data_IF_175608069452
#
_entry.id   IF_175608069452
#
_cell.length_a   1.000
_cell.length_b   1.000
_cell.length_c   1.000
_cell.angle_alpha   90.00
_cell.angle_beta   90.00
_cell.angle_gamma   90.00
#
_symmetry.space_group_name_H-M   'P 1'
#
loop_
_entity.id
_entity.type
_entity.pdbx_description
1 polymer ?
#
# COMPACT_ATOMS: atom_id res chain seq x y z
N UNK A 1 13.50 3.81 17.64
CA UNK A 1 12.79 3.79 16.89
C UNK A 1 12.86 4.32 15.78
N UNK A 2 13.23 3.71 14.68
CA UNK A 2 13.86 4.40 13.44
C UNK A 2 12.44 4.56 13.09
N UNK A 3 12.70 6.73 12.63
CA UNK A 3 12.49 6.98 11.58
C UNK A 3 11.97 6.38 9.97
N UNK A 4 11.11 6.12 9.30
CA UNK A 4 11.43 6.04 7.64
C UNK A 4 11.53 7.40 7.30
N UNK A 5 12.46 6.73 5.91
CA UNK A 5 12.89 8.14 5.13
C UNK A 5 11.16 7.84 4.37
N UNK A 6 10.70 8.99 4.04
CA UNK A 6 10.05 9.32 2.84
C UNK A 6 10.54 9.07 1.49
N UNK A 7 9.99 8.31 0.64
CA UNK A 7 10.95 7.80 -0.57
C UNK A 7 10.28 9.31 -1.72
N UNK A 8 9.01 9.94 -1.89
CA UNK A 8 8.42 9.95 -2.72
C UNK A 8 6.72 10.54 -2.36
N UNK A 9 6.26 11.22 -3.52
CA UNK A 9 4.83 10.58 -3.36
C UNK A 9 3.78 10.23 -4.41
N UNK A 10 2.71 10.27 -4.32
CA UNK A 10 2.31 9.01 -5.07
C UNK A 10 2.62 9.24 -6.76
N UNK A 11 2.45 10.15 -7.00
CA UNK A 11 3.22 10.26 -8.67
C UNK A 11 4.89 9.93 -8.83
N UNK A 12 5.33 9.31 -8.19
CA UNK A 12 7.14 8.56 -7.97
C UNK A 12 7.02 7.09 -7.86
N UNK A 13 5.61 6.89 -7.32
CA UNK A 13 5.37 5.26 -7.23
C UNK A 13 5.95 4.68 -8.30
N UNK A 14 5.60 4.73 -10.04
CA UNK A 14 5.95 3.50 -10.60
C UNK A 14 7.20 3.36 -11.08
N UNK A 15 8.21 4.70 -10.80
CA UNK A 15 9.18 4.88 -11.58
C UNK A 15 10.49 3.94 -10.26
N UNK A 16 9.82 4.35 -8.51
CA UNK A 16 10.29 3.74 -7.50
C UNK A 16 10.24 2.05 -7.39
N UNK A 17 8.78 1.67 -7.95
CA UNK A 17 8.69 0.34 -7.46
C UNK A 17 9.70 -0.49 -9.07
N UNK A 18 9.54 -0.09 -10.21
CA UNK A 18 10.21 -0.23 -11.06
C UNK A 18 12.10 -0.14 -10.66
N UNK A 19 12.36 0.96 -9.81
CA UNK A 19 13.67 0.68 -9.78
C UNK A 19 14.33 0.48 -8.83
N UNK A 20 13.40 -0.24 -7.26
CA UNK A 20 13.60 -0.95 -6.63
C UNK A 20 13.34 -2.14 -6.41
N UNK A 21 12.41 -2.65 -7.69
CA UNK A 21 12.44 -4.24 -7.89
C UNK A 21 11.21 -4.53 -7.00
N UNK A 22 9.95 -3.80 -6.35
CA UNK A 22 9.37 -4.01 -5.79
C UNK A 22 8.39 -5.22 -6.02
N UNK A 23 7.57 -6.16 -5.63
CA UNK A 23 6.56 -6.70 -6.68
C UNK A 23 5.48 -6.31 -6.09
N UNK A 24 5.12 -5.92 -4.61
CA UNK A 24 3.93 -5.59 -3.79
C UNK A 24 4.20 -4.82 -3.03
N UNK A 25 2.78 -3.86 -3.38
CA UNK A 25 2.42 -2.46 -2.55
C UNK A 25 1.45 -2.71 -1.40
N UNK A 26 2.20 -2.17 -0.20
CA UNK A 26 1.04 -2.53 0.82
C UNK A 26 0.42 -1.17 0.83
N UNK A 27 -0.82 -0.81 0.96
CA UNK A 27 -1.69 0.18 1.32
C UNK A 27 -2.60 0.23 2.85
N UNK A 28 -1.27 0.89 3.20
CA UNK A 28 -1.20 1.25 4.88
C UNK A 28 -2.58 2.96 5.06
N UNK A 29 -3.28 2.38 4.65
CA UNK A 29 -4.26 4.29 4.17
C UNK A 29 -5.61 4.04 4.98
N UNK A 30 -6.26 4.41 5.60
CA UNK A 30 -7.62 4.17 6.36
C UNK A 30 -8.81 5.14 5.76
N UNK A 31 -8.11 5.93 4.85
CA UNK A 31 -8.92 7.65 3.95
C UNK A 31 -9.01 7.39 2.56
N UNK A 32 -10.11 7.98 2.02
CA UNK A 32 -9.82 7.86 0.65
C UNK A 32 -8.46 8.47 0.03
N UNK A 33 -7.64 7.33 -0.88
CA UNK A 33 -6.54 7.84 -1.32
C UNK A 33 -6.62 9.30 -2.38
N UNK A 34 -5.55 10.39 -2.01
CA UNK A 34 -5.15 11.47 -2.34
C UNK A 34 -5.04 11.09 -3.96
N UNK A 35 -5.85 12.12 -5.07
CA UNK A 35 -5.76 11.73 -6.72
C UNK A 35 -4.65 11.11 -7.06
N UNK A 36 -3.50 11.92 -6.57
CA UNK A 36 -2.09 11.42 -7.46
C UNK A 36 -1.77 10.07 -6.24
N UNK A 37 -1.86 9.64 -5.71
CA UNK A 37 -1.84 8.44 -4.98
C UNK A 37 -2.53 7.60 -5.88
N UNK A 38 -3.22 7.83 -5.63
CA UNK A 38 -4.54 6.68 -6.81
C UNK A 38 -3.87 6.49 -7.93
N UNK A 39 -3.53 7.56 -8.72
CA UNK A 39 -3.41 7.49 -10.29
C UNK A 39 -1.56 6.37 -10.36
N UNK A 40 -0.87 6.75 -8.83
CA UNK A 40 0.57 6.15 -8.82
C UNK A 40 0.29 4.40 -8.65
N UNK A 41 -0.71 4.39 -8.11
CA UNK A 41 -1.22 2.92 -7.47
C UNK A 41 -1.62 2.35 -8.59
N UNK A 42 -2.89 2.87 -9.65
CA UNK A 42 -3.06 2.20 -10.67
C UNK A 42 -2.13 1.71 -11.69
N UNK A 43 -1.18 2.93 -12.14
CA UNK A 43 -0.06 2.32 -12.78
C UNK A 43 0.97 1.37 -12.70
N UNK A 44 1.21 1.17 -11.18
CA UNK A 44 1.88 -0.04 -10.56
C UNK A 44 1.03 -1.01 -10.96
N UNK A 45 -0.13 -1.19 -10.41
CA UNK A 45 -1.06 -2.61 -10.81
C UNK A 45 -1.32 -3.10 -11.95
N UNK A 46 -0.94 -1.90 -13.27
CA UNK A 46 -1.75 -2.02 -14.53
C UNK A 46 0.18 -2.64 -15.23
N UNK A 47 0.66 -3.08 -14.44
CA UNK A 47 2.22 -3.21 -14.49
C UNK A 47 2.94 -4.68 -13.80
N UNK A 48 1.41 -5.19 -13.31
CA UNK A 48 1.42 -6.58 -12.65
C UNK A 48 2.36 -6.27 -10.98
N UNK A 49 1.96 -5.21 -10.40
CA UNK A 49 2.04 -5.06 -9.04
C UNK A 49 1.11 -6.14 -8.12
N UNK A 50 1.30 -6.63 -7.32
CA UNK A 50 0.61 -7.01 -5.98
C UNK A 50 -0.15 -5.39 -5.42
N UNK A 51 -1.13 -5.19 -5.30
CA UNK A 51 -1.25 -4.20 -4.27
C UNK A 51 -2.54 -5.12 -2.99
N UNK A 52 -1.99 -5.20 -1.98
CA UNK A 52 -2.55 -5.52 -0.79
C UNK A 52 -2.90 -4.57 0.06
N UNK A 53 -3.92 -4.21 0.39
CA UNK A 53 -4.29 -3.30 1.69
C UNK A 53 -3.55 -4.44 2.95
N UNK A 54 -3.14 -2.96 3.95
CA UNK A 54 -2.61 -3.42 5.06
C UNK A 54 -3.32 -4.46 6.21
N UNK A 55 -4.94 -4.38 6.56
CA UNK A 55 -5.67 -5.22 6.61
C UNK A 55 -5.79 -6.62 6.16
N UNK A 56 -5.64 -6.40 5.18
CA UNK A 56 -5.71 -7.94 4.78
C UNK A 56 -4.40 -8.46 5.01
N UNK A 57 -3.14 -8.27 5.04
CA UNK A 57 -2.10 -8.11 5.15
C UNK A 57 -1.90 -9.38 6.90
N UNK A 58 -2.37 -8.01 7.25
CA UNK A 58 -1.94 -8.10 8.84
C UNK A 58 -3.12 -9.45 9.00
N UNK A 59 -4.09 -9.68 8.64
CA UNK A 59 -4.99 -10.95 9.07
C UNK A 59 -4.06 -12.22 8.54
N UNK A 60 -3.77 -12.20 7.11
CA UNK A 60 -2.90 -13.35 6.24
C UNK A 60 -1.69 -13.55 7.37
N UNK A 61 -0.88 -12.54 8.04
CA UNK A 61 0.68 -12.98 8.48
C UNK A 61 0.47 -13.53 10.00
N UNK A 62 -1.02 -12.89 10.69
CA UNK A 62 -1.28 -13.12 12.01
C UNK A 62 -2.69 -14.23 12.29
N UNK A 63 -3.00 -14.21 11.52
CA UNK A 63 -4.72 -14.78 12.19
C UNK A 63 -5.73 -14.13 12.76
N UNK A 64 -5.40 -12.23 13.14
CA UNK A 64 -6.09 -11.88 13.83
C UNK A 64 -6.88 -11.29 12.71
N UNK A 65 -7.86 -10.17 13.02
CA UNK A 65 -8.32 -9.02 12.13
C UNK A 65 -7.65 -7.85 13.21
N UNK A 66 -7.33 -6.99 12.50
CA UNK A 66 -7.28 -5.43 13.54
C UNK A 66 -8.54 -4.87 14.12
N UNK A 67 -8.08 -4.73 15.28
CA UNK A 67 -9.11 -4.36 16.42
C UNK A 67 -10.08 -2.95 15.70
N UNK A 68 -9.37 -2.17 14.74
CA UNK A 68 -10.38 -1.22 14.06
C UNK A 68 -11.61 -1.64 13.04
N UNK A 69 -11.10 -2.91 12.66
CA UNK A 69 -12.10 -3.40 11.46
C UNK A 69 -13.28 -4.14 12.72
N UNK A 70 -12.96 -4.33 13.93
CA UNK A 70 -14.18 -5.45 14.33
C UNK A 70 -15.01 -4.49 14.52
N UNK A 71 -16.20 -5.30 13.83
CA UNK A 71 -17.62 -4.53 13.62
C UNK A 71 -18.42 -3.68 12.50
N UNK A 72 -17.39 -3.65 11.83
CA UNK A 72 -17.62 -2.93 10.30
C UNK A 72 -17.85 -3.78 8.85
N UNK A 73 -17.44 -5.38 9.22
CA UNK A 73 -18.33 -6.64 8.54
C UNK A 73 -19.53 -6.99 8.51
#
# INVERSE_FOLDING_TARGET
>A
MAGFKQLGTGADLPQMVQHHGVSELILAHDSPLPADLFQGVMACYEKGIAITPMPLLYEQITGRVPIEHVGQI
#
